data_IF_484868104091
#
_entry.id   IF_484868104091
#
_cell.length_a   1.000
_cell.length_b   1.000
_cell.length_c   1.000
_cell.angle_alpha   90.00
_cell.angle_beta   90.00
_cell.angle_gamma   90.00
#
_symmetry.space_group_name_H-M   'P 1'
#
loop_
_entity.id
_entity.type
_entity.pdbx_description
1 polymer ?
#
# COMPACT_ATOMS: atom_id res chain seq x y z
N UNK A 1 -11.58 -7.71 -13.99
CA UNK A 1 -10.06 -7.23 -14.78
C UNK A 1 -9.77 -6.13 -14.10
N UNK A 2 -11.35 -4.75 -15.06
CA UNK A 2 -10.94 -3.67 -14.35
C UNK A 2 -10.68 -3.16 -12.72
N UNK A 3 -10.93 -3.91 -11.98
CA UNK A 3 -10.50 -3.33 -10.76
C UNK A 3 -9.21 -3.85 -10.27
N UNK A 4 -8.18 -4.85 -10.77
CA UNK A 4 -7.26 -5.16 -11.02
C UNK A 4 -6.54 -4.14 -11.60
N UNK A 5 -6.79 -3.85 -13.26
CA UNK A 5 -5.73 -2.97 -13.53
C UNK A 5 -6.09 -1.24 -12.76
N UNK A 6 -6.99 -1.13 -11.83
CA UNK A 6 -7.75 0.45 -11.42
C UNK A 6 -6.50 0.10 -10.55
N UNK A 7 -5.86 -0.85 -9.40
CA UNK A 7 -5.16 -0.71 -8.45
C UNK A 7 -3.79 -0.64 -9.01
N UNK A 8 -3.98 -1.58 -10.38
CA UNK A 8 -2.13 -1.21 -10.51
C UNK A 8 -1.56 0.30 -10.99
N UNK A 9 -3.05 0.98 -12.21
CA UNK A 9 -2.62 2.31 -12.29
C UNK A 9 -2.41 3.05 -10.53
N UNK A 10 -2.88 2.81 -9.73
CA UNK A 10 -3.04 3.59 -8.54
C UNK A 10 -1.47 3.69 -7.76
N UNK A 11 -1.27 2.01 -8.00
CA UNK A 11 0.45 1.41 -7.20
C UNK A 11 1.57 2.22 -8.27
N UNK A 12 1.30 2.15 -9.48
CA UNK A 12 2.41 2.76 -10.12
C UNK A 12 2.01 4.80 -9.78
N UNK A 13 1.01 5.12 -9.83
CA UNK A 13 0.52 6.46 -9.46
C UNK A 13 1.51 6.62 -7.95
N UNK A 14 1.18 6.11 -7.06
CA UNK A 14 1.86 6.56 -5.55
C UNK A 14 3.19 6.06 -5.63
N UNK A 15 3.92 5.39 -6.68
CA UNK A 15 5.20 5.46 -6.79
C UNK A 15 5.78 6.21 -7.27
N UNK A 16 5.10 6.43 -8.14
CA UNK A 16 5.80 7.91 -8.72
C UNK A 16 5.76 9.42 -8.07
N UNK A 17 4.64 9.53 -7.04
CA UNK A 17 4.28 10.40 -6.52
C UNK A 17 5.38 10.61 -5.37
N UNK A 18 5.63 9.52 -4.65
CA UNK A 18 6.59 9.02 -3.52
C UNK A 18 8.28 9.39 -3.96
N UNK A 19 8.50 9.32 -5.34
CA UNK A 19 9.64 9.67 -5.91
C UNK A 19 9.69 11.23 -6.42
N UNK A 20 8.35 11.70 -6.60
CA UNK A 20 8.10 12.84 -6.69
C UNK A 20 8.58 13.39 -5.61
N UNK A 21 8.31 13.25 -4.11
CA UNK A 21 7.88 14.05 -3.10
C UNK A 21 9.90 14.07 -2.17
N UNK A 22 10.24 12.89 -2.25
CA UNK A 22 11.97 12.65 -1.88
C UNK A 22 12.70 13.22 -2.80
N UNK A 23 12.68 13.00 -4.56
CA UNK A 23 13.56 13.54 -5.08
C UNK A 23 14.45 15.15 -4.71
N UNK A 24 14.33 16.11 -4.38
CA UNK A 24 15.00 16.92 -3.77
C UNK A 24 14.89 17.21 -2.11
N UNK A 25 14.59 16.16 -1.53
CA UNK A 25 15.04 16.32 0.00
C UNK A 25 16.83 15.72 0.24
N UNK A 26 17.42 16.42 1.25
CA UNK A 26 18.17 16.16 1.56
C UNK A 26 18.50 14.63 2.93
N UNK A 27 19.60 14.21 3.23
CA UNK A 27 19.31 13.60 3.99
C UNK A 27 18.71 13.39 5.40
N UNK A 28 19.22 14.54 5.60
CA UNK A 28 18.64 15.35 6.85
C UNK A 28 17.24 15.46 6.93
N UNK A 29 16.60 15.93 5.58
CA UNK A 29 15.07 15.92 5.31
C UNK A 29 14.37 14.98 5.66
N UNK A 30 15.24 13.95 5.12
CA UNK A 30 14.31 12.65 4.98
C UNK A 30 14.08 11.54 6.39
N UNK A 31 15.51 12.15 7.38
CA UNK A 31 15.59 11.56 9.00
C UNK A 31 15.15 12.41 10.08
N UNK A 32 14.63 13.47 9.47
CA UNK A 32 14.30 14.85 10.20
C UNK A 32 12.98 13.65 10.87
N UNK A 33 12.41 13.81 12.18
CA UNK A 33 10.95 13.43 12.87
C UNK A 33 10.32 14.74 13.95
N UNK A 34 9.33 15.31 13.66
CA UNK A 34 8.65 16.76 14.02
C UNK A 34 8.86 16.05 15.66
N UNK A 35 8.62 14.76 16.32
CA UNK A 35 8.75 14.44 17.78
C UNK A 35 9.80 12.84 17.89
N UNK A 36 9.81 12.81 19.34
CA UNK A 36 10.90 11.47 19.26
C UNK A 36 9.63 10.53 19.19
N UNK A 37 8.69 10.29 19.19
CA UNK A 37 7.53 9.36 19.14
C UNK A 37 6.89 8.88 17.87
N UNK A 38 7.14 10.19 16.76
CA UNK A 38 6.96 10.59 15.62
C UNK A 38 7.58 9.98 14.16
N UNK A 39 6.98 9.63 13.16
CA UNK A 39 7.74 8.91 12.33
C UNK A 39 8.49 10.18 11.20
N UNK A 40 9.86 10.20 10.49
CA UNK A 40 10.50 10.31 9.50
C UNK A 40 10.18 10.00 8.10
N UNK A 41 10.50 10.51 7.10
CA UNK A 41 9.64 10.48 5.82
C UNK A 41 10.50 8.99 5.80
N UNK A 42 12.15 8.76 6.01
CA UNK A 42 12.69 7.76 5.66
C UNK A 42 11.87 6.90 6.73
N UNK A 43 11.76 6.88 8.13
CA UNK A 43 10.90 5.22 8.73
C UNK A 43 9.71 4.77 7.20
N UNK A 44 9.03 5.82 7.61
CA UNK A 44 7.57 5.76 6.64
C UNK A 44 7.89 4.50 5.46
N UNK A 45 8.96 5.13 4.46
CA UNK A 45 9.39 4.42 3.54
C UNK A 45 10.09 2.46 3.66
N UNK A 46 10.79 2.79 4.92
CA UNK A 46 11.77 1.88 5.21
C UNK A 46 10.39 0.32 5.85
N UNK A 47 9.11 1.23 6.18
CA UNK A 47 8.33 0.33 7.03
C UNK A 47 6.89 -0.32 5.62
N UNK A 48 7.30 0.77 4.50
CA UNK A 48 6.45 -0.04 3.08
C UNK A 48 7.27 -0.88 2.58
N UNK A 49 9.05 -0.56 2.88
CA UNK A 49 9.72 -1.97 2.05
C UNK A 49 9.74 -3.34 2.73
N UNK A 50 9.99 -3.13 4.38
CA UNK A 50 9.68 -3.81 4.93
C UNK A 50 8.29 -5.20 4.85
N UNK A 51 7.41 -4.32 4.57
CA UNK A 51 5.97 -4.65 4.61
C UNK A 51 6.22 -5.37 2.85
N UNK A 52 6.01 -4.70 2.16
CA UNK A 52 6.50 -5.62 0.99
C UNK A 52 7.28 -6.50 0.70
N UNK A 53 8.26 -6.79 1.34
CA UNK A 53 9.09 -7.67 1.66
C UNK A 53 8.81 -8.78 1.97
N UNK A 54 7.81 -8.94 3.23
CA UNK A 54 7.09 -9.72 4.21
C UNK A 54 5.84 -10.34 3.45
N UNK A 55 5.13 -9.89 2.67
CA UNK A 55 3.89 -9.78 2.07
C UNK A 55 3.89 -10.33 0.72
N UNK A 56 5.08 -9.75 -0.33
CA UNK A 56 5.21 -9.93 -1.86
C UNK A 56 5.19 -11.41 -1.52
N UNK A 57 6.36 -12.25 -1.24
CA UNK A 57 6.64 -13.59 -1.43
C UNK A 57 5.30 -14.68 -1.59
N UNK A 58 4.53 -14.05 0.03
CA UNK A 58 3.15 -14.71 0.38
C UNK A 58 2.13 -14.60 -0.49
N UNK A 59 2.20 -13.32 -1.26
CA UNK A 59 0.99 -13.51 -2.64
C UNK A 59 1.72 -13.90 -3.40
N UNK A 60 2.41 -13.96 -3.97
CA UNK A 60 2.96 -14.89 -5.27
C UNK A 60 2.92 -16.10 -5.08
N UNK A 61 3.35 -16.93 -3.74
CA UNK A 61 3.07 -18.55 -3.28
C UNK A 61 1.70 -18.69 -3.23
N UNK A 62 0.96 -18.07 -2.35
CA UNK A 62 -0.49 -18.14 -2.81
C UNK A 62 -1.56 -18.12 -4.00
N UNK A 63 -0.89 -16.96 -5.13
CA UNK A 63 -1.60 -17.12 -6.07
C UNK A 63 -0.84 -18.04 -6.94
N UNK A 64 0.38 -18.36 -7.13
CA UNK A 64 0.42 -19.81 -7.75
C UNK A 64 0.05 -21.15 -7.18
N UNK A 65 -0.18 -21.08 -6.23
CA UNK A 65 -1.34 -22.28 -5.64
C UNK A 65 -2.70 -22.21 -6.17
N UNK A 66 -3.19 -21.36 -6.21
CA UNK A 66 -4.77 -20.98 -6.84
C UNK A 66 -5.27 -21.73 -7.47
N UNK A 67 -6.46 -22.32 -8.24
CA UNK A 67 -6.77 -22.59 -9.17
C UNK A 67 -7.16 -21.69 -10.11
N UNK A 68 -6.92 -22.00 -11.15
CA UNK A 68 -7.30 -21.16 -12.31
C UNK A 68 -8.76 -21.63 -12.89
N UNK A 69 -9.48 -20.80 -12.61
CA UNK A 69 -11.00 -21.11 -12.80
C UNK A 69 -11.83 -20.00 -13.96
N UNK A 70 -11.69 -20.18 -15.12
CA UNK A 70 -12.19 -19.11 -16.29
C UNK A 70 -13.27 -18.50 -15.45
N UNK A 71 -14.43 -19.61 -14.97
CA UNK A 71 -15.43 -18.73 -14.69
C UNK A 71 -15.47 -17.44 -13.59
N UNK A 72 -14.58 -17.54 -12.41
CA UNK A 72 -14.45 -16.18 -11.59
C UNK A 72 -13.28 -15.14 -12.49
N UNK A 73 -12.77 -15.53 -13.66
CA UNK A 73 -11.80 -14.50 -14.08
C UNK A 73 -12.00 -13.17 -14.42
N UNK A 74 -13.81 -13.03 -14.85
CA UNK A 74 -14.63 -11.93 -14.87
C UNK A 74 -15.53 -11.22 -13.39
N UNK A 75 -15.06 -11.99 -12.51
CA UNK A 75 -16.28 -12.07 -11.75
C UNK A 75 -15.49 -10.73 -10.67
N UNK A 76 -16.66 -9.69 -10.43
CA UNK A 76 -16.15 -8.34 -9.97
C UNK A 76 -15.74 -9.21 -8.69
N UNK A 77 -14.59 -8.48 -8.22
CA UNK A 77 -14.31 -8.54 -6.11
C UNK A 77 -15.34 -7.99 -5.35
N UNK A 78 -16.09 -8.38 -4.41
CA UNK A 78 -16.71 -7.67 -3.59
C UNK A 78 -15.39 -8.46 -2.11
N UNK A 79 -15.28 -7.28 -1.14
CA UNK A 79 -14.86 -7.25 0.04
C UNK A 79 -15.52 -7.88 0.68
N UNK A 80 -15.16 -8.63 1.67
CA UNK A 80 -16.16 -9.16 3.22
C UNK A 80 -16.38 -8.44 3.92
N UNK A 81 -17.41 -8.48 4.47
CA UNK A 81 -17.80 -7.44 5.53
C UNK A 81 -16.70 -6.76 6.11
N UNK A 82 -15.66 -7.68 6.96
CA UNK A 82 -14.40 -7.50 7.88
C UNK A 82 -13.09 -6.68 6.58
N UNK A 83 -13.43 -6.76 5.08
CA UNK A 83 -12.31 -6.27 4.12
C UNK A 83 -13.23 -4.73 4.39
N UNK A 84 -14.17 -4.52 3.60
CA UNK A 84 -14.78 -3.16 3.86
C UNK A 84 -14.44 -2.41 5.14
N UNK A 85 -14.81 -2.90 6.27
CA UNK A 85 -14.41 -2.38 7.30
C UNK A 85 -12.68 -2.42 7.38
N UNK A 86 -12.00 -2.61 7.35
CA UNK A 86 -10.48 -2.57 7.29
C UNK A 86 -10.16 -1.36 5.86
N UNK A 87 -10.71 -1.80 4.54
CA UNK A 87 -10.83 -0.43 3.79
C UNK A 87 -10.91 0.92 4.81
N UNK A 88 -12.33 0.75 5.18
CA UNK A 88 -13.15 2.09 5.56
C UNK A 88 -11.73 2.86 6.91
N UNK A 89 -10.88 1.76 7.52
CA UNK A 89 -10.72 2.17 8.72
C UNK A 89 -9.16 2.58 8.49
N UNK A 90 -8.44 1.67 7.38
CA UNK A 90 -6.95 2.37 7.07
C UNK A 90 -7.20 3.16 5.56
N UNK A 91 -8.34 3.95 5.09
CA UNK A 91 -8.19 4.29 3.89
C UNK A 91 -7.86 6.00 4.08
N UNK A 92 -7.21 6.54 2.96
CA UNK A 92 -6.74 7.85 3.07
C UNK A 92 -7.80 9.22 3.73
N UNK A 93 -9.10 8.62 4.01
CA UNK A 93 -10.09 9.90 4.06
C UNK A 93 -10.42 9.56 5.58
N UNK A 94 -9.59 8.51 5.90
CA UNK A 94 -9.57 8.63 7.62
C UNK A 94 -8.80 9.44 8.26
N UNK A 95 -8.87 10.42 8.43
CA UNK A 95 -8.00 11.42 9.54
C UNK A 95 -7.66 11.05 10.06
N UNK A 96 -6.33 10.39 10.54
CA UNK A 96 -5.88 10.37 12.10
C UNK A 96 -6.01 11.61 12.70
N UNK A 97 -7.15 11.70 13.51
CA UNK A 97 -6.86 13.22 14.67
C UNK A 97 -5.84 13.43 15.39
N UNK A 98 -5.26 12.29 15.62
CA UNK A 98 -4.09 12.27 16.74
C UNK A 98 -2.79 12.70 15.98
N UNK A 99 -2.70 14.24 15.93
CA UNK A 99 -1.50 15.03 15.89
C UNK A 99 -0.77 15.35 16.88
#
# INVERSE_FOLDING_TARGET
RAHLDRLAHLADANAAEVRRVVAGLRDAQLLWSPAPARWSIATCLEHLIATGAAYHPRIAAALAAAPRDPAHAEAAWRPSWFGRLFVRYAGPETRSTRV
#
